data_IF_240751917765
#
_entry.id   IF_240751917765
#
_cell.length_a   1.000
_cell.length_b   1.000
_cell.length_c   1.000
_cell.angle_alpha   90.00
_cell.angle_beta   90.00
_cell.angle_gamma   90.00
#
_symmetry.space_group_name_H-M   'P 1'
#
loop_
_entity.id
_entity.type
_entity.pdbx_description
1 polymer ?
#
# COMPACT_ATOMS: atom_id res chain seq x y z
N UNK A 1 29.98 -25.78 61.18
CA UNK A 1 30.62 -25.14 59.93
C UNK A 1 29.98 -25.66 58.73
N UNK A 2 29.53 -24.61 57.64
CA UNK A 2 29.38 -25.23 56.62
C UNK A 2 27.78 -25.64 56.75
N UNK A 3 26.47 -25.29 56.52
CA UNK A 3 25.87 -23.58 55.71
C UNK A 3 25.26 -24.55 54.30
N UNK A 4 23.66 -24.30 54.52
CA UNK A 4 23.25 -24.77 53.25
C UNK A 4 23.14 -23.98 51.83
N UNK A 5 23.12 -24.74 50.60
CA UNK A 5 22.55 -24.16 49.73
C UNK A 5 20.92 -24.26 49.32
N UNK A 6 20.08 -23.88 49.66
CA UNK A 6 18.66 -23.82 49.30
C UNK A 6 18.83 -22.96 47.61
N UNK A 7 18.58 -24.06 46.38
CA UNK A 7 18.03 -23.65 45.09
C UNK A 7 17.04 -23.15 45.21
N UNK A 8 16.91 -21.72 45.03
CA UNK A 8 15.63 -21.12 44.44
C UNK A 8 15.57 -21.73 42.91
N UNK A 9 13.90 -22.04 42.90
CA UNK A 9 13.88 -22.35 41.37
C UNK A 9 13.44 -20.42 40.70
N UNK A 10 14.43 -19.98 40.10
CA UNK A 10 14.41 -18.71 39.47
C UNK A 10 13.23 -18.68 38.00
N UNK A 11 12.19 -18.34 38.04
CA UNK A 11 11.35 -18.21 37.02
C UNK A 11 11.99 -17.57 35.61
N UNK A 12 11.77 -17.77 35.06
CA UNK A 12 12.69 -16.95 33.35
C UNK A 12 11.57 -15.38 33.22
N UNK A 13 12.28 -14.45 33.33
CA UNK A 13 11.30 -13.59 32.57
C UNK A 13 11.14 -13.22 31.78
N UNK A 14 9.53 -13.76 30.92
CA UNK A 14 9.59 -13.23 29.64
C UNK A 14 9.43 -11.88 29.20
N UNK A 15 10.62 -11.72 28.45
CA UNK A 15 10.86 -10.23 27.80
C UNK A 15 10.78 -10.32 26.34
N UNK A 16 10.00 -9.83 25.73
CA UNK A 16 9.21 -9.17 24.54
C UNK A 16 10.38 -7.94 24.46
N UNK A 17 11.75 -7.82 23.48
CA UNK A 17 12.02 -6.75 23.38
C UNK A 17 13.35 -7.20 22.12
N UNK A 18 13.70 -6.68 21.85
CA UNK A 18 14.59 -6.46 20.32
C UNK A 18 15.48 -7.07 20.90
N UNK A 19 16.34 -8.14 19.89
CA UNK A 19 17.14 -9.11 20.15
C UNK A 19 18.91 -7.48 20.16
N UNK A 20 19.63 -7.04 21.17
CA UNK A 20 20.27 -6.50 21.51
C UNK A 20 21.48 -7.45 21.71
N UNK A 21 22.38 -7.77 19.80
CA UNK A 21 23.50 -8.18 20.11
C UNK A 21 24.71 -7.04 20.45
N UNK A 22 25.59 -7.15 21.85
CA UNK A 22 26.87 -6.85 21.73
C UNK A 22 28.05 -7.52 20.48
N UNK A 23 28.44 -6.32 20.09
CA UNK A 23 29.56 -7.05 18.93
C UNK A 23 30.89 -6.13 19.54
N UNK A 24 31.67 -6.69 19.83
CA UNK A 24 33.16 -6.61 19.86
C UNK A 24 34.12 -6.66 18.41
N UNK A 25 34.09 -5.51 18.07
CA UNK A 25 34.72 -5.13 16.63
C UNK A 25 36.24 -4.43 17.04
N UNK A 26 37.10 -5.04 16.97
CA UNK A 26 38.92 -3.83 17.68
C UNK A 26 38.38 -3.23 18.69
N UNK A 27 37.94 -3.77 19.96
CA UNK A 27 38.20 -3.67 21.44
C UNK A 27 37.01 -2.18 21.64
N UNK A 28 36.06 -1.86 20.77
CA UNK A 28 34.55 -1.10 20.04
C UNK A 28 33.67 -2.26 20.58
N UNK A 29 32.72 -2.02 21.82
CA UNK A 29 31.41 -2.41 22.09
C UNK A 29 30.41 -1.75 20.82
N UNK A 30 30.00 -2.66 19.72
CA UNK A 30 29.10 -2.12 19.10
C UNK A 30 27.80 -2.53 19.65
N UNK A 31 26.79 -1.81 20.48
CA UNK A 31 25.02 -1.99 20.39
C UNK A 31 24.55 -2.06 19.12
N UNK A 32 23.72 -3.32 18.76
CA UNK A 32 23.16 -3.48 17.11
C UNK A 32 22.08 -3.69 17.88
N UNK A 33 21.31 -2.80 17.66
CA UNK A 33 19.87 -2.53 18.16
C UNK A 33 19.20 -2.75 16.68
N UNK A 34 18.56 -3.99 16.48
CA UNK A 34 17.40 -4.81 15.18
C UNK A 34 16.37 -2.92 15.27
N UNK A 35 16.71 -2.70 14.03
CA UNK A 35 15.47 -1.70 13.83
C UNK A 35 14.57 -2.21 12.84
N UNK A 36 14.55 -3.75 12.91
CA UNK A 36 13.54 -4.45 12.02
C UNK A 36 12.50 -4.58 12.78
N UNK A 37 11.98 -3.44 13.75
CA UNK A 37 10.26 -3.81 13.93
C UNK A 37 9.08 -3.73 12.42
N UNK A 38 8.49 -4.85 12.87
CA UNK A 38 7.11 -4.97 12.00
C UNK A 38 6.86 -3.56 12.33
N UNK A 39 6.33 -3.11 11.31
CA UNK A 39 5.20 -1.41 11.08
C UNK A 39 4.30 -1.62 10.34
N UNK A 40 3.17 -1.08 10.51
CA UNK A 40 2.01 -1.07 9.73
C UNK A 40 2.39 -0.36 8.46
N UNK A 41 1.57 -0.57 7.16
CA UNK A 41 2.61 -0.49 5.70
C UNK A 41 1.57 0.26 4.88
N UNK A 42 1.43 1.22 4.03
CA UNK A 42 1.12 1.39 2.82
C UNK A 42 1.96 1.44 1.71
N UNK A 43 1.56 0.82 0.63
CA UNK A 43 2.11 0.78 -0.46
C UNK A 43 1.16 1.26 -1.17
N UNK A 44 1.35 1.88 -2.82
CA UNK A 44 0.84 2.84 -3.72
C UNK A 44 1.83 2.97 -5.04
N UNK A 45 1.12 2.86 -6.01
CA UNK A 45 1.76 3.62 -7.28
C UNK A 45 1.40 4.72 -7.70
N UNK A 46 2.09 5.87 -7.96
CA UNK A 46 1.38 7.06 -8.39
C UNK A 46 1.10 6.79 -9.65
N UNK A 47 -0.21 7.35 -10.53
CA UNK A 47 -0.61 7.87 -11.92
C UNK A 47 0.19 8.74 -12.14
N UNK A 48 0.80 8.76 -13.83
CA UNK A 48 1.93 9.38 -14.19
C UNK A 48 0.89 10.65 -14.52
N UNK A 49 1.57 11.59 -14.86
CA UNK A 49 1.48 12.94 -15.07
C UNK A 49 0.68 12.52 -16.41
N UNK A 50 1.28 12.05 -17.57
CA UNK A 50 0.00 12.07 -18.84
C UNK A 50 -1.28 11.11 -18.86
N UNK A 51 -1.20 10.29 -17.79
CA UNK A 51 -2.63 9.52 -17.16
C UNK A 51 -3.11 10.50 -16.73
N UNK A 52 -2.89 10.55 -15.38
CA UNK A 52 -3.58 12.05 -14.40
C UNK A 52 -4.36 13.22 -15.36
N UNK A 53 -3.57 13.85 -16.39
CA UNK A 53 -3.85 14.81 -17.08
C UNK A 53 -5.13 14.34 -17.91
N UNK A 54 -5.34 13.26 -18.72
CA UNK A 54 -6.27 12.62 -19.49
C UNK A 54 -7.27 12.66 -18.90
N UNK A 55 -7.11 11.90 -17.45
CA UNK A 55 -8.22 11.08 -16.85
C UNK A 55 -9.43 12.92 -15.94
N UNK A 56 -8.16 13.87 -15.60
CA UNK A 56 -8.78 14.55 -15.39
C UNK A 56 -9.45 15.79 -16.31
N UNK A 57 -8.65 15.59 -17.75
CA UNK A 57 -9.95 16.27 -18.82
C UNK A 57 -11.56 15.78 -19.03
N UNK A 58 -10.76 14.10 -18.53
CA UNK A 58 -12.47 13.50 -19.02
C UNK A 58 -12.87 13.77 -18.12
N UNK A 59 -12.80 13.85 -16.69
CA UNK A 59 -13.44 13.89 -15.63
C UNK A 59 -14.12 15.43 -15.66
N UNK A 60 -13.44 16.21 -16.40
CA UNK A 60 -14.10 17.60 -15.85
C UNK A 60 -15.68 17.81 -17.23
N UNK A 61 -15.01 16.90 -18.37
CA UNK A 61 -16.11 17.01 -19.03
C UNK A 61 -16.95 16.27 -18.81
N UNK A 62 -17.12 15.09 -17.83
CA UNK A 62 -18.31 14.70 -18.15
C UNK A 62 -19.21 15.38 -16.59
N UNK A 63 -18.75 16.10 -16.33
CA UNK A 63 -19.39 17.24 -14.81
C UNK A 63 -19.13 16.30 -13.70
N UNK A 64 -17.76 15.82 -13.11
CA UNK A 64 -16.87 15.41 -12.23
C UNK A 64 -16.22 17.06 -11.24
N UNK A 65 -17.09 17.30 -9.73
CA UNK A 65 -16.27 18.43 -9.51
C UNK A 65 -15.12 17.59 -8.30
N UNK A 66 -14.51 18.82 -7.82
CA UNK A 66 -13.73 18.00 -6.48
C UNK A 66 -12.44 17.30 -6.70
N UNK A 67 -12.51 17.42 -8.27
CA UNK A 67 -11.28 16.55 -8.59
C UNK A 67 -10.18 16.47 -7.89
N UNK A 68 -9.67 15.55 -7.89
CA UNK A 68 -8.14 15.11 -6.70
C UNK A 68 -7.15 15.41 -7.46
N UNK A 69 -5.43 16.07 -7.21
CA UNK A 69 -4.52 17.27 -8.13
C UNK A 69 -3.96 16.07 -8.63
N UNK A 70 -4.16 15.78 -9.58
CA UNK A 70 -2.92 15.27 -10.64
C UNK A 70 -2.07 14.38 -10.22
N UNK A 71 -0.92 14.91 -9.03
CA UNK A 71 -0.08 14.20 -8.06
C UNK A 71 -0.06 13.16 -7.41
N UNK A 72 -1.94 13.56 -7.03
CA UNK A 72 -2.38 12.60 -5.92
C UNK A 72 -2.83 11.75 -6.61
N UNK A 73 -3.32 11.80 -7.70
CA UNK A 73 -3.77 9.77 -8.18
C UNK A 73 -2.81 9.20 -7.78
N UNK A 74 -3.41 8.33 -7.16
CA UNK A 74 -2.47 7.07 -7.65
C UNK A 74 -3.55 5.75 -7.42
N UNK A 75 -2.88 4.22 -7.56
CA UNK A 75 -3.65 3.27 -7.09
C UNK A 75 -2.77 2.79 -5.70
N UNK A 76 -3.74 2.34 -4.76
CA UNK A 76 -3.49 1.49 -3.85
C UNK A 76 -3.29 0.00 -3.93
N UNK A 77 -1.92 -0.71 -3.83
CA UNK A 77 -1.48 -1.61 -3.76
C UNK A 77 -1.71 -2.73 -2.40
N UNK A 78 -1.42 -1.91 -1.40
CA UNK A 78 -1.65 -2.66 0.13
C UNK A 78 -1.71 -1.77 0.71
N UNK A 79 -2.81 -1.61 2.08
CA UNK A 79 -2.71 -1.03 3.04
C UNK A 79 -3.04 -2.06 4.45
N UNK A 80 -2.25 -2.09 5.01
CA UNK A 80 -2.26 -3.06 6.27
C UNK A 80 -1.99 -2.32 7.89
N UNK A 81 -2.83 -2.47 8.59
CA UNK A 81 -2.58 -1.70 10.06
C UNK A 81 -2.38 -3.19 10.66
N UNK A 82 -1.55 -4.41 10.59
CA UNK A 82 -1.03 -5.18 11.19
C UNK A 82 0.30 -4.83 10.95
N UNK A 83 1.27 -4.86 11.64
CA UNK A 83 2.46 -4.91 11.61
C UNK A 83 3.22 -5.88 11.10
N UNK A 84 3.51 -5.52 9.42
CA UNK A 84 4.96 -6.56 8.91
C UNK A 84 5.93 -6.19 8.60
N UNK A 85 7.09 -6.72 8.90
CA UNK A 85 8.37 -6.57 8.06
C UNK A 85 8.62 -5.97 6.65
N UNK A 86 8.35 -4.66 6.54
CA UNK A 86 8.50 -4.15 4.90
C UNK A 86 9.84 -5.11 3.90
N UNK A 87 10.87 -5.46 4.74
CA UNK A 87 11.74 -6.18 4.06
C UNK A 87 11.45 -7.47 3.11
N UNK A 88 10.58 -8.40 3.55
CA UNK A 88 9.93 -9.35 3.16
C UNK A 88 8.99 -9.03 1.88
N UNK A 89 9.27 -7.75 1.43
CA UNK A 89 8.52 -7.59 0.30
C UNK A 89 9.27 -6.86 -0.64
N UNK A 90 10.96 -7.58 -1.79
CA UNK A 90 11.13 -6.78 -2.59
C UNK A 90 10.09 -5.89 -3.41
N UNK A 91 10.53 -4.93 -3.89
CA UNK A 91 9.59 -4.63 -4.94
C UNK A 91 9.98 -5.38 -6.61
N UNK A 92 8.58 -5.32 -7.19
CA UNK A 92 8.44 -6.52 -8.09
C UNK A 92 8.68 -5.50 -9.49
N UNK A 93 8.78 -4.30 -9.56
CA UNK A 93 9.21 -3.82 -10.95
C UNK A 93 10.12 -2.50 -10.55
N UNK A 94 10.54 -2.45 -12.00
CA UNK A 94 11.30 -0.77 -12.05
C UNK A 94 10.10 -0.05 -12.22
N UNK A 95 10.54 1.44 -11.81
CA UNK A 95 9.85 2.28 -11.98
C UNK A 95 8.66 2.74 -12.91
N UNK A 96 8.84 1.96 -13.96
CA UNK A 96 8.09 2.39 -15.40
C UNK A 96 6.93 1.04 -15.79
N UNK A 97 7.03 0.08 -15.21
CA UNK A 97 6.33 -1.35 -15.73
C UNK A 97 4.74 -1.71 -15.41
N UNK A 98 4.60 -0.88 -14.52
CA UNK A 98 2.63 -1.06 -14.58
C UNK A 98 2.17 -0.49 -15.71
N UNK A 99 1.80 -1.30 -16.91
CA UNK A 99 0.99 -0.20 -17.84
C UNK A 99 -1.10 -0.82 -17.47
N UNK A 100 -1.58 -0.52 -17.69
CA UNK A 100 -3.10 -1.18 -17.95
C UNK A 100 -3.20 -0.43 -19.94
N UNK A 101 -3.58 -1.54 -20.21
CA UNK A 101 -3.67 -0.74 -21.61
C UNK A 101 -4.99 -0.18 -22.19
N UNK A 102 -5.14 0.89 -22.81
CA UNK A 102 -7.17 1.61 -23.11
C UNK A 102 -7.60 0.34 -23.02
N UNK A 103 -9.16 0.72 -22.99
CA UNK A 103 -9.84 -0.30 -22.97
C UNK A 103 -10.18 -1.05 -21.62
N UNK A 104 -10.46 -2.40 -22.06
CA UNK A 104 -10.77 -3.06 -21.17
C UNK A 104 -11.80 -3.06 -20.38
N UNK A 105 -11.68 -4.32 -19.01
CA UNK A 105 -13.03 -4.04 -17.85
C UNK A 105 -12.98 -2.63 -16.70
N UNK A 106 -13.44 -2.06 -16.96
CA UNK A 106 -13.43 -0.55 -15.98
C UNK A 106 -14.79 -0.30 -16.27
N UNK A 107 -15.34 0.48 -14.94
CA UNK A 107 -16.14 0.87 -14.41
C UNK A 107 -16.23 2.11 -13.19
N UNK A 108 -16.76 3.23 -13.24
CA UNK A 108 -16.89 4.54 -12.09
C UNK A 108 -17.99 3.98 -11.35
N UNK A 109 -16.96 4.26 -10.01
CA UNK A 109 -18.61 3.63 -8.81
C UNK A 109 -18.04 4.62 -7.72
N UNK A 110 -18.88 5.09 -7.10
CA UNK A 110 -18.95 5.77 -5.52
C UNK A 110 -18.71 5.03 -4.40
N UNK A 111 -17.83 5.61 -3.72
CA UNK A 111 -17.60 4.84 -2.36
C UNK A 111 -18.18 5.61 -1.21
N UNK A 112 -17.88 5.07 0.07
CA UNK A 112 -18.23 6.29 0.84
C UNK A 112 -17.85 7.42 1.18
N UNK A 113 -18.27 8.43 1.14
CA UNK A 113 -18.48 9.74 1.73
C UNK A 113 -18.68 10.54 0.03
N UNK A 114 -19.49 10.05 -1.00
CA UNK A 114 -19.70 10.59 -2.50
C UNK A 114 -18.17 10.56 -3.48
N UNK A 115 -17.33 10.05 -2.89
CA UNK A 115 -15.27 10.25 -3.64
C UNK A 115 -16.02 9.13 -5.26
N UNK A 116 -15.52 9.76 -5.85
CA UNK A 116 -15.02 8.35 -7.39
C UNK A 116 -14.24 8.37 -7.63
N UNK A 117 -14.45 6.98 -7.74
CA UNK A 117 -13.04 6.24 -8.10
C UNK A 117 -13.26 5.22 -9.30
N UNK A 118 -12.46 5.09 -9.90
CA UNK A 118 -12.47 4.38 -11.56
C UNK A 118 -11.78 3.06 -11.00
N UNK A 119 -12.64 2.31 -10.89
CA UNK A 119 -12.18 0.73 -10.95
C UNK A 119 -11.82 -0.20 -12.18
N UNK A 120 -10.64 -0.66 -12.35
CA UNK A 120 -10.40 -1.49 -13.29
C UNK A 120 -9.77 -2.98 -12.92
N UNK A 121 -9.71 -3.77 -14.27
CA UNK A 121 -8.86 -4.81 -14.25
C UNK A 121 -7.59 -4.90 -13.87
N UNK A 122 -6.67 -5.48 -13.56
CA UNK A 122 -5.45 -5.87 -13.71
C UNK A 122 -4.64 -6.91 -12.53
N UNK A 123 -4.20 -7.83 -13.76
CA UNK A 123 -3.82 -9.43 -12.83
C UNK A 123 -1.98 -8.92 -12.49
N UNK A 124 -1.69 -8.12 -13.00
CA UNK A 124 -0.02 -7.82 -12.49
C UNK A 124 -0.39 -7.41 -10.35
N UNK A 125 -1.74 -6.15 -10.40
CA UNK A 125 -1.55 -5.86 -9.09
C UNK A 125 -2.30 -6.96 -8.17
N UNK A 126 -3.52 -7.38 -9.21
CA UNK A 126 -3.99 -8.75 -8.39
C UNK A 126 -2.77 -9.90 -7.37
N UNK A 127 -1.73 -9.87 -8.44
CA UNK A 127 -0.70 -11.02 -8.16
C UNK A 127 -0.37 -10.09 -7.00
N UNK A 128 0.45 -9.00 -7.04
CA UNK A 128 1.12 -8.22 -6.10
C UNK A 128 0.90 -7.84 -4.78
N UNK A 129 -0.79 -7.79 -4.47
CA UNK A 129 -1.40 -7.89 -3.48
C UNK A 129 -1.40 -9.54 -2.38
N UNK A 130 -1.86 -9.87 -3.58
CA UNK A 130 -1.65 -11.50 -2.86
C UNK A 130 -0.50 -11.82 -2.51
N UNK A 131 0.49 -11.63 -2.86
CA UNK A 131 1.76 -11.83 -2.37
C UNK A 131 2.11 -10.70 -1.25
N UNK A 132 1.69 -9.80 -0.81
CA UNK A 132 1.62 -8.52 0.40
C UNK A 132 0.68 -9.32 1.44
N UNK A 133 -0.82 -10.15 0.94
CA UNK A 133 -1.77 -10.58 1.60
C UNK A 133 -1.05 -12.04 2.31
N UNK A 134 -0.31 -12.75 1.55
CA UNK A 134 0.32 -14.12 2.00
C UNK A 134 1.62 -13.87 3.01
N UNK A 135 2.17 -12.39 2.73
CA UNK A 135 3.56 -12.03 3.83
C UNK A 135 2.73 -11.53 5.21
N UNK A 136 1.40 -11.69 5.30
CA UNK A 136 0.41 -11.19 6.66
C UNK A 136 0.48 -9.86 6.61
N UNK A 137 0.27 -9.16 5.39
CA UNK A 137 -0.44 -7.71 5.61
C UNK A 137 -2.03 -7.89 5.75
N UNK A 138 -2.59 -7.56 6.71
CA UNK A 138 -3.99 -7.47 7.21
C UNK A 138 -4.93 -6.78 5.89
N UNK A 139 -5.80 -7.08 5.56
CA UNK A 139 -6.60 -6.15 4.71
C UNK A 139 -8.31 -6.39 5.35
N UNK A 140 -8.62 -5.13 4.82
CA UNK A 140 -10.34 -4.92 5.43
C UNK A 140 -11.15 -5.24 4.57
N UNK A 141 -10.88 -6.04 3.40
CA UNK A 141 -12.10 -5.86 2.44
C UNK A 141 -11.81 -7.48 2.03
N UNK A 142 -13.35 -8.07 1.39
CA UNK A 142 -13.31 -9.65 0.86
C UNK A 142 -12.46 -9.67 -0.12
N UNK A 143 -12.13 -8.71 -0.97
CA UNK A 143 -10.94 -9.28 -2.18
C UNK A 143 -10.02 -7.90 -2.64
N UNK A 144 -9.43 -8.00 -3.58
CA UNK A 144 -8.90 -6.36 -4.06
C UNK A 144 -9.49 -6.38 -5.14
N UNK A 145 -9.40 -5.21 -5.22
CA UNK A 145 -10.27 -4.47 -6.97
C UNK A 145 -9.45 -2.92 -6.84
N UNK A 146 -8.31 -2.89 -7.83
CA UNK A 146 -7.78 -1.94 -8.06
C UNK A 146 -8.64 -0.92 -8.58
N UNK A 147 -8.31 0.55 -7.82
CA UNK A 147 -9.22 1.95 -8.18
C UNK A 147 -8.54 3.02 -8.00
N UNK A 148 -8.51 3.83 -8.87
CA UNK A 148 -8.17 5.06 -8.69
C UNK A 148 -9.27 6.19 -8.11
N UNK A 149 -8.76 6.77 -7.14
CA UNK A 149 -9.81 7.94 -6.75
C UNK A 149 -9.25 9.11 -7.19
N UNK A 150 -10.21 9.89 -8.16
CA UNK A 150 -10.13 10.77 -9.19
C UNK A 150 -11.01 11.91 -8.87
N UNK A 151 -12.13 11.80 -7.99
CA UNK A 151 -12.99 13.08 -7.79
C UNK A 151 -14.04 13.25 -6.28
N UNK A 152 -13.67 13.88 -5.59
CA UNK A 152 -14.01 13.63 -4.04
C UNK A 152 -15.65 13.69 -4.33
N UNK A 153 -16.57 14.29 -5.49
CA UNK A 153 -18.04 14.39 -5.60
C UNK A 153 -18.34 14.22 -7.05
N UNK A 154 -19.78 13.90 -7.26
CA UNK A 154 -19.90 13.45 -8.68
C UNK A 154 -20.61 15.26 -9.25
N UNK A 155 -20.68 16.04 -8.79
CA UNK A 155 -21.24 17.23 -9.08
C UNK A 155 -22.44 17.19 -10.51
N UNK A 156 -22.21 17.60 -11.43
CA UNK A 156 -23.97 17.25 -12.39
C UNK A 156 -23.65 15.52 -13.20
N UNK A 157 -21.83 14.73 -12.90
CA UNK A 157 -21.94 13.58 -13.30
C UNK A 157 -23.20 12.68 -13.37
N UNK A 158 -23.61 11.75 -14.19
CA UNK A 158 -24.62 10.77 -14.00
C UNK A 158 -23.51 9.34 -14.26
N UNK A 159 -23.44 8.41 -13.21
CA UNK A 159 -22.54 7.71 -13.47
C UNK A 159 -23.17 6.31 -14.17
N UNK A 160 -24.58 6.20 -14.10
CA UNK A 160 -25.09 5.04 -14.48
C UNK A 160 -25.17 5.29 -16.39
N UNK A 161 -25.26 6.59 -16.77
CA UNK A 161 -25.31 7.00 -18.27
C UNK A 161 -23.65 7.08 -18.91
N UNK A 162 -22.82 6.93 -17.93
CA UNK A 162 -21.29 7.07 -18.17
C UNK A 162 -20.62 6.34 -18.83
N UNK A 163 -19.57 5.98 -20.11
CA UNK A 163 -18.99 5.37 -20.04
C UNK A 163 -17.50 5.80 -19.51
N UNK A 164 -16.99 5.19 -18.51
CA UNK A 164 -15.84 5.14 -17.96
C UNK A 164 -14.50 5.67 -18.62
N UNK A 165 -13.30 6.41 -18.03
CA UNK A 165 -12.33 6.12 -18.79
C UNK A 165 -11.23 5.34 -19.58
N UNK A 166 -11.48 5.34 -20.65
CA UNK A 166 -11.06 4.34 -21.77
C UNK A 166 -9.72 4.13 -22.10
N UNK A 167 -8.76 5.43 -21.64
CA UNK A 167 -7.44 5.74 -21.87
C UNK A 167 -6.79 4.73 -21.09
N UNK A 168 -5.27 4.64 -21.76
CA UNK A 168 -4.16 4.01 -21.30
C UNK A 168 -3.75 4.90 -20.02
N UNK A 169 -3.75 3.68 -19.27
CA UNK A 169 -3.28 4.16 -17.59
C UNK A 169 -1.88 3.72 -17.37
N UNK A 170 -0.88 4.60 -16.95
CA UNK A 170 0.66 3.85 -16.48
C UNK A 170 1.13 4.65 -15.19
N UNK A 171 1.37 3.47 -14.50
CA UNK A 171 1.71 4.02 -12.96
C UNK A 171 3.37 3.65 -12.87
N UNK A 172 3.49 4.97 -11.90
CA UNK A 172 5.10 4.76 -11.51
C UNK A 172 5.58 3.85 -10.39
N UNK A 173 6.51 4.08 -9.69
CA UNK A 173 7.34 2.74 -9.05
C UNK A 173 6.58 2.77 -7.61
N UNK A 174 6.54 1.49 -7.05
CA UNK A 174 5.75 1.39 -5.91
C UNK A 174 6.68 2.37 -4.93
N UNK A 175 5.56 3.34 -3.82
CA UNK A 175 5.59 3.87 -3.05
C UNK A 175 5.50 2.95 -1.63
N UNK A 176 6.68 2.82 -0.65
CA UNK A 176 6.38 2.50 0.81
C UNK A 176 6.20 3.41 1.45
N UNK A 177 4.80 3.75 2.35
CA UNK A 177 5.01 4.66 3.63
C UNK A 177 4.33 4.10 4.78
N UNK A 178 5.06 4.41 5.69
CA UNK A 178 3.82 4.78 7.06
C UNK A 178 2.29 4.97 7.35
N UNK A 179 1.87 3.96 7.93
CA UNK A 179 0.27 4.35 7.89
C UNK A 179 -0.07 5.77 9.33
#
# INVERSE_FOLDING_TARGET
>A
MCQACGGACGALPSRRSGLVLDVNVAGRSLRIRDAGGAAPLYVSRPLDADSASRMTEWARRCGFVDLVPQDQMHVTVAYSRAPVDWFKFPSWFAADDLVVPAGGPRRVETFDGDVSVLRFASEPLNLRWDEFRRGGCSWDHPSYAPHITFAGRLGTADPSRLKAFAGELRFGPEEFAPI
#
